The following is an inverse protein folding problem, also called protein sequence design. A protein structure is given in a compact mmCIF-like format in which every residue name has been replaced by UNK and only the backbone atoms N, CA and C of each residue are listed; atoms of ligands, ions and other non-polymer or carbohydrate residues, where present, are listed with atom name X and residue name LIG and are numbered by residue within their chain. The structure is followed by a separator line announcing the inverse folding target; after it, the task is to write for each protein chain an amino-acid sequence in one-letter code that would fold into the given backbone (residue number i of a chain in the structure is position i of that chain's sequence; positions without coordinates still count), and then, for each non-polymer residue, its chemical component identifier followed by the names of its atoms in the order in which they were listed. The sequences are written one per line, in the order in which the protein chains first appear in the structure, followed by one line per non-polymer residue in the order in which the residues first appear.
data_IF_121672639411
#
_entry.id   IF_121672639411
#
_cell.length_a   1.000
_cell.length_b   1.000
_cell.length_c   1.000
_cell.angle_alpha   90.00
_cell.angle_beta   90.00
_cell.angle_gamma   90.00
#
_symmetry.space_group_name_H-M   'P 1'
#
loop_
_entity.id
_entity.type
_entity.pdbx_description
1 polymer ?
#
# COMPACT_ATOMS: atom_id res chain seq x y z
N UNK A 1 -7.33 35.61 31.13
CA UNK A 1 -7.27 35.83 29.79
C UNK A 1 -6.02 34.91 29.11
N UNK A 2 -6.54 33.85 28.65
CA UNK A 2 -5.66 32.81 28.37
C UNK A 2 -5.29 33.15 27.37
N UNK A 3 -4.38 32.96 26.90
CA UNK A 3 -3.50 33.26 25.65
C UNK A 3 -3.94 31.93 24.73
N UNK A 4 -4.34 31.90 23.98
CA UNK A 4 -4.72 30.96 22.96
C UNK A 4 -3.30 30.85 22.11
N UNK A 5 -2.66 30.23 22.56
CA UNK A 5 -1.52 29.16 21.78
C UNK A 5 -1.87 28.99 20.22
N UNK A 6 -1.26 29.63 19.61
CA UNK A 6 -1.10 29.88 18.54
C UNK A 6 -0.27 28.75 17.79
N UNK A 7 -0.86 27.83 17.83
CA UNK A 7 -0.04 26.59 16.69
C UNK A 7 -0.35 26.64 15.65
N UNK A 8 0.60 27.26 15.27
CA UNK A 8 1.24 27.40 13.85
C UNK A 8 1.38 26.25 13.49
N UNK A 9 1.13 25.29 13.17
CA UNK A 9 0.95 24.53 12.56
C UNK A 9 1.58 24.50 10.80
N UNK A 10 2.91 24.72 10.35
CA UNK A 10 3.79 25.25 9.65
C UNK A 10 3.36 24.26 8.44
N UNK A 11 2.83 22.97 8.50
CA UNK A 11 2.82 22.06 7.59
C UNK A 11 1.37 22.51 7.35
N UNK A 12 0.13 22.89 8.33
CA UNK A 12 -1.29 22.44 7.53
C UNK A 12 -1.85 24.02 8.49
N UNK A 13 -2.55 25.06 7.44
CA UNK A 13 -2.97 26.40 7.80
C UNK A 13 -4.49 26.32 7.46
N UNK A 14 -5.38 26.13 8.16
CA UNK A 14 -6.75 25.99 8.21
C UNK A 14 -6.90 25.67 7.02
N UNK A 15 -7.01 24.17 7.57
CA UNK A 15 -7.61 23.03 6.69
C UNK A 15 -6.75 22.50 5.56
N UNK A 16 -6.05 23.67 4.83
CA UNK A 16 -4.81 23.06 3.58
C UNK A 16 -3.56 23.30 4.24
N UNK A 17 -2.18 22.90 2.70
CA UNK A 17 -1.03 22.52 3.27
C UNK A 17 -0.56 23.30 2.98
N UNK A 18 0.53 24.44 3.78
CA UNK A 18 1.72 25.24 3.21
C UNK A 18 2.56 25.01 2.21
N UNK A 19 2.74 26.27 1.75
CA UNK A 19 3.83 25.74 1.05
C UNK A 19 5.17 24.63 1.30
N UNK A 20 5.73 25.08 2.63
CA UNK A 20 6.22 24.13 3.56
C UNK A 20 5.74 22.34 3.51
N UNK A 21 4.59 22.30 4.07
CA UNK A 21 4.00 21.05 3.79
C UNK A 21 3.68 20.40 2.52
N UNK A 22 3.52 21.24 1.58
CA UNK A 22 3.44 20.71 0.42
C UNK A 22 4.99 20.15 -0.58
N UNK A 23 5.91 20.91 0.23
CA UNK A 23 6.81 20.34 -0.48
C UNK A 23 7.94 19.13 0.34
N UNK A 24 7.50 19.08 1.73
CA UNK A 24 7.70 18.07 2.20
C UNK A 24 7.05 16.85 2.21
N UNK A 25 5.76 16.90 1.96
CA UNK A 25 4.75 15.75 1.29
C UNK A 25 5.53 15.44 0.25
N UNK A 26 5.81 16.06 -1.15
CA UNK A 26 6.42 15.61 -2.32
C UNK A 26 7.42 14.87 -1.66
N UNK A 27 8.35 15.28 -1.43
CA UNK A 27 9.84 14.40 -0.88
C UNK A 27 9.24 13.20 -0.09
N UNK A 28 8.61 13.35 0.56
CA UNK A 28 8.20 11.62 1.58
C UNK A 28 7.54 11.29 0.67
N UNK A 29 6.55 11.67 -0.08
CA UNK A 29 6.07 10.97 -1.21
C UNK A 29 7.01 10.27 -2.12
N UNK A 30 8.02 10.86 -2.65
CA UNK A 30 9.18 10.58 -3.88
C UNK A 30 9.79 9.38 -2.57
N UNK A 31 10.49 9.86 -1.88
CA UNK A 31 10.97 8.44 -0.87
C UNK A 31 10.67 7.32 -0.79
N UNK A 32 8.91 7.86 -0.44
CA UNK A 32 8.11 6.46 -0.36
C UNK A 32 8.03 5.84 -1.60
N UNK A 33 7.85 5.94 -2.05
CA UNK A 33 7.68 5.27 -3.74
C UNK A 33 9.37 5.07 -4.39
N UNK A 34 10.37 5.48 -4.27
CA UNK A 34 11.48 4.40 -4.16
C UNK A 34 11.32 3.67 -3.12
N UNK A 35 10.87 3.78 -1.74
CA UNK A 35 11.13 2.40 -0.96
C UNK A 35 10.28 1.43 -1.39
N UNK A 36 8.89 1.71 -1.57
CA UNK A 36 8.28 1.01 -2.85
C UNK A 36 8.79 0.07 -3.66
N UNK A 37 9.20 0.62 -4.58
CA UNK A 37 10.09 0.08 -5.85
C UNK A 37 11.08 -0.90 -5.50
N UNK A 38 12.09 -0.71 -4.17
CA UNK A 38 12.43 -1.58 -3.98
C UNK A 38 12.24 -2.87 -3.29
N UNK A 39 11.06 -2.60 -2.53
CA UNK A 39 9.93 -3.56 -1.67
C UNK A 39 9.61 -4.20 -2.50
N UNK A 40 9.07 -4.03 -3.53
CA UNK A 40 8.66 -4.58 -5.03
C UNK A 40 9.23 -5.31 -5.95
N UNK A 41 10.60 -4.95 -6.15
CA UNK A 41 11.21 -5.16 -7.39
C UNK A 41 12.51 -5.47 -6.93
N UNK A 42 13.15 -5.67 -5.87
CA UNK A 42 14.51 -6.68 -5.29
C UNK A 42 14.42 -7.94 -5.65
N UNK A 43 15.22 -8.67 -6.40
CA UNK A 43 14.93 -10.07 -6.41
C UNK A 43 14.60 -10.87 -4.74
N UNK A 44 13.77 -12.09 -4.98
CA UNK A 44 13.77 -12.38 -3.62
C UNK A 44 14.52 -14.13 -3.66
N UNK A 45 14.85 -14.87 -2.32
CA UNK A 45 15.25 -15.79 -2.97
C UNK A 45 14.50 -16.84 -2.69
N UNK A 46 14.45 -18.11 -3.23
CA UNK A 46 13.73 -19.37 -2.41
C UNK A 46 14.03 -19.51 -1.16
N UNK A 47 13.10 -19.56 0.01
CA UNK A 47 13.34 -20.53 0.77
C UNK A 47 12.66 -21.98 0.82
N UNK A 48 14.30 -22.35 1.24
CA UNK A 48 13.77 -24.13 0.97
C UNK A 48 12.63 -24.58 2.49
N UNK A 49 11.16 -25.64 1.81
CA UNK A 49 10.75 -25.65 2.95
C UNK A 49 9.39 -25.10 2.96
N UNK A 50 9.82 -23.27 2.69
CA UNK A 50 8.04 -22.39 3.00
C UNK A 50 7.61 -22.34 1.43
N UNK A 51 7.63 -23.32 0.83
CA UNK A 51 6.89 -22.81 -0.26
C UNK A 51 5.34 -22.66 0.11
N UNK A 52 4.74 -21.22 -0.45
CA UNK A 52 3.02 -21.01 -0.38
C UNK A 52 2.53 -22.07 -1.64
N UNK A 53 1.34 -22.97 -0.74
CA UNK A 53 0.30 -23.79 -1.05
C UNK A 53 0.04 -23.46 -2.58
N UNK A 54 -0.33 -23.80 -3.49
CA UNK A 54 -1.13 -23.41 -4.83
C UNK A 54 -0.13 -22.42 -5.60
N UNK A 55 1.15 -22.04 -5.23
CA UNK A 55 2.42 -21.76 -6.45
C UNK A 55 1.81 -22.65 -7.78
N UNK A 56 1.92 -21.99 -8.75
CA UNK A 56 2.12 -22.22 -10.63
C UNK A 56 3.50 -21.65 -10.69
N UNK A 57 4.09 -22.29 -11.76
CA UNK A 57 5.35 -22.15 -11.96
C UNK A 57 4.97 -22.35 -13.33
N UNK A 58 5.64 -21.31 -14.45
CA UNK A 58 5.36 -20.90 -16.32
C UNK A 58 6.72 -20.82 -16.47
N UNK A 59 7.87 -21.30 -16.38
CA UNK A 59 9.12 -21.45 -16.69
C UNK A 59 9.87 -20.45 -15.62
N UNK A 60 10.20 -19.37 -15.96
CA UNK A 60 10.66 -18.28 -14.84
C UNK A 60 9.46 -17.84 -14.06
N UNK A 61 8.65 -17.15 -14.68
CA UNK A 61 7.46 -16.84 -14.19
C UNK A 61 6.46 -17.54 -12.87
N UNK A 62 6.24 -17.19 -11.81
CA UNK A 62 5.83 -17.19 -10.50
C UNK A 62 4.65 -16.84 -10.47
N UNK A 63 3.14 -17.54 -9.93
CA UNK A 63 2.07 -17.12 -9.88
C UNK A 63 1.30 -17.98 -8.70
N UNK A 64 0.76 -17.05 -8.17
CA UNK A 64 -0.66 -17.57 -7.22
C UNK A 64 -2.14 -16.97 -7.85
N UNK A 65 -2.79 -17.71 -8.50
CA UNK A 65 -3.97 -17.11 -8.92
C UNK A 65 -5.30 -17.88 -8.15
N UNK A 66 -4.90 -18.14 -6.99
CA UNK A 66 -5.97 -18.68 -6.20
C UNK A 66 -6.95 -17.71 -5.22
N UNK A 67 -7.76 -17.04 -5.39
CA UNK A 67 -8.28 -16.09 -4.73
C UNK A 67 -8.16 -16.81 -3.31
N UNK A 68 -7.87 -15.66 -2.21
CA UNK A 68 -8.33 -15.78 -1.25
C UNK A 68 -7.17 -16.95 -0.76
N UNK A 69 -6.07 -17.07 -1.25
CA UNK A 69 -5.38 -18.79 -1.23
C UNK A 69 -4.76 -18.99 0.08
N UNK A 70 -4.58 -17.62 0.92
CA UNK A 70 -4.64 -17.63 2.38
C UNK A 70 -5.47 -18.78 3.53
N UNK A 71 -6.55 -18.19 2.96
CA UNK A 71 -7.82 -18.41 3.86
C UNK A 71 -8.23 -19.97 3.25
N UNK A 72 -8.12 -20.24 1.87
CA UNK A 72 -8.84 -21.81 1.06
C UNK A 72 -7.64 -22.80 2.02
N UNK A 73 -5.93 -22.40 2.35
CA UNK A 73 -5.19 -23.70 2.16
C UNK A 73 -4.72 -23.08 3.84
N UNK A 74 -5.60 -23.09 4.01
CA UNK A 74 -5.40 -22.93 6.08
C UNK A 74 -5.55 -24.17 6.43
N UNK A 75 -5.92 -25.21 5.92
CA UNK A 75 -5.96 -26.63 6.57
C UNK A 75 -4.42 -27.13 5.87
N UNK A 76 -3.62 -26.76 4.91
CA UNK A 76 -2.40 -27.26 4.41
C UNK A 76 -1.20 -26.88 5.38
N UNK A 77 -1.41 -25.75 6.18
CA UNK A 77 -0.32 -24.67 6.76
C UNK A 77 0.03 -25.47 8.29
N UNK A 78 1.17 -26.40 7.88
CA UNK A 78 1.67 -27.19 9.21
C UNK A 78 2.21 -26.68 9.80
N UNK A 79 2.89 -25.58 10.36
CA UNK A 79 3.00 -24.09 11.17
C UNK A 79 2.57 -23.08 11.24
N UNK A 80 2.22 -23.07 12.95
CA UNK A 80 2.33 -21.49 13.64
C UNK A 80 2.97 -20.48 12.96
N UNK A 81 4.05 -20.71 12.42
CA UNK A 81 5.34 -19.80 11.69
C UNK A 81 4.58 -19.58 10.43
N UNK A 82 4.09 -20.50 9.56
CA UNK A 82 3.56 -20.22 8.15
C UNK A 82 2.55 -19.56 8.01
N UNK A 83 1.38 -19.80 9.34
CA UNK A 83 0.37 -19.00 9.53
C UNK A 83 0.14 -17.11 9.75
N UNK A 84 1.50 -17.02 10.46
CA UNK A 84 1.85 -15.79 10.96
C UNK A 84 2.42 -14.84 9.78
N UNK A 85 3.45 -16.04 8.88
CA UNK A 85 3.92 -15.43 7.83
C UNK A 85 3.10 -14.69 7.07
N UNK A 86 2.08 -15.74 6.49
CA UNK A 86 0.84 -16.05 5.55
C UNK A 86 0.20 -14.33 6.30
N UNK A 87 -0.60 -14.25 7.36
CA UNK A 87 -1.05 -13.68 7.98
C UNK A 87 -0.22 -11.73 7.99
N UNK A 88 0.98 -11.88 8.62
CA UNK A 88 2.28 -11.08 7.96
C UNK A 88 1.81 -10.11 6.76
N UNK A 89 2.34 -10.71 5.73
CA UNK A 89 2.03 -10.67 4.45
C UNK A 89 0.96 -9.89 4.05
N UNK A 90 0.10 -10.51 4.16
CA UNK A 90 -1.41 -9.71 3.64
C UNK A 90 -1.54 -8.43 4.48
N UNK A 91 -1.41 -8.62 5.54
CA UNK A 91 -1.34 -7.34 6.72
C UNK A 91 -0.24 -6.47 6.12
N UNK A 92 1.00 -6.62 5.68
CA UNK A 92 2.10 -5.58 4.72
C UNK A 92 1.32 -5.52 3.48
N UNK A 93 0.69 -6.37 2.57
CA UNK A 93 0.15 -5.62 1.19
C UNK A 93 -1.10 -4.59 2.00
N UNK A 94 -1.74 -4.90 2.21
CA UNK A 94 -2.61 -3.91 2.96
C UNK A 94 -1.82 -2.29 3.21
N UNK A 95 -1.22 -2.40 3.61
CA UNK A 95 0.00 -1.12 4.16
C UNK A 95 0.54 -0.98 3.21
N UNK A 96 0.84 -1.21 1.99
CA UNK A 96 1.89 -1.19 1.12
C UNK A 96 1.63 0.13 0.54
N UNK A 97 0.55 0.20 0.31
CA UNK A 97 -0.04 1.32 -0.69
C UNK A 97 -0.70 2.51 0.12
N UNK A 98 -1.05 2.31 1.06
CA UNK A 98 -1.88 3.26 2.45
C UNK A 98 -0.70 4.63 2.70
N UNK A 99 0.70 4.23 3.09
CA UNK A 99 1.43 5.86 2.88
C UNK A 99 1.11 6.48 2.12
N UNK A 100 1.73 6.12 0.79
CA UNK A 100 1.74 6.27 -0.70
C UNK A 100 0.35 7.27 -0.74
N UNK A 101 -0.76 6.30 -1.05
CA UNK A 101 -2.22 6.77 -1.20
C UNK A 101 -2.38 8.25 -0.27
N UNK A 102 -2.35 7.75 1.08
CA UNK A 102 -2.51 8.93 2.03
C UNK A 102 -1.64 10.27 1.67
N UNK A 103 -0.76 10.07 1.64
CA UNK A 103 0.22 11.18 1.58
C UNK A 103 -0.04 12.10 -0.60
N UNK A 104 -0.79 11.17 -1.40
CA UNK A 104 -1.21 11.93 -2.61
C UNK A 104 -2.49 12.66 -2.16
N UNK A 105 -3.33 11.94 -1.76
CA UNK A 105 -4.46 12.79 -1.35
C UNK A 105 -4.70 13.99 -0.62
N UNK A 106 -3.64 14.65 -0.33
CA UNK A 106 -3.31 16.02 0.47
C UNK A 106 -2.45 16.57 -0.93
N UNK A 107 -1.93 15.91 -1.70
CA UNK A 107 -1.23 16.84 -2.49
C UNK A 107 -2.26 16.53 -4.05
N UNK A 108 -3.47 16.03 -4.45
CA UNK A 108 -3.80 16.04 -5.90
C UNK A 108 -5.35 16.09 -4.96
N UNK A 109 -5.38 17.35 -5.54
CA UNK A 109 -7.35 17.27 -4.52
C UNK A 109 -8.14 16.55 -6.25
N UNK A 110 -7.44 15.78 -7.15
CA UNK A 110 -8.85 15.28 -7.68
C UNK A 110 -8.87 13.70 -7.58
N UNK A 111 -7.55 13.02 -6.52
CA UNK A 111 -7.52 12.18 -6.34
C UNK A 111 -8.95 11.78 -4.94
N UNK A 112 -9.92 13.22 -4.37
CA UNK A 112 -10.79 13.18 -3.03
C UNK A 112 -11.72 12.50 -3.23
N UNK A 113 -11.89 11.44 -4.45
CA UNK A 113 -13.40 10.79 -4.55
C UNK A 113 -13.11 9.10 -4.10
N UNK A 114 -13.89 8.78 -3.84
CA UNK A 114 -13.83 7.00 -3.79
C UNK A 114 -13.92 6.57 -4.71
N UNK A 115 -14.32 6.30 -5.47
CA UNK A 115 -13.86 6.08 -6.97
C UNK A 115 -12.60 6.02 -7.75
N UNK A 116 -12.18 7.26 -7.49
CA UNK A 116 -10.83 7.71 -8.11
C UNK A 116 -9.56 6.81 -7.08
N UNK A 117 -9.88 7.07 -5.73
CA UNK A 117 -9.26 5.65 -4.94
C UNK A 117 -8.81 4.61 -5.47
N UNK A 118 -10.13 4.20 -5.16
CA UNK A 118 -10.08 2.96 -5.61
C UNK A 118 -9.41 2.48 -7.27
N UNK A 119 -9.70 3.34 -8.25
CA UNK A 119 -8.45 2.84 -9.21
C UNK A 119 -7.66 3.06 -9.22
N UNK A 120 -7.42 4.39 -8.88
CA UNK A 120 -5.36 4.36 -8.71
C UNK A 120 -5.08 3.57 -8.15
N UNK A 121 -5.54 2.91 -6.59
CA UNK A 121 -4.92 2.00 -5.81
C UNK A 121 -4.96 0.73 -6.79
N UNK A 122 -6.04 0.51 -7.11
CA UNK A 122 -5.96 -1.39 -8.27
C UNK A 122 -4.93 -0.57 -9.49
N UNK A 123 -5.17 -0.25 -9.90
CA UNK A 123 -3.77 0.36 -11.66
C UNK A 123 -2.68 0.75 -10.85
N UNK A 124 -2.21 1.10 -9.36
CA UNK A 124 -0.94 0.58 -8.77
C UNK A 124 -0.83 -0.34 -8.74
N UNK A 125 -1.76 -1.53 -7.76
CA UNK A 125 -1.16 -3.33 -7.99
C UNK A 125 -1.23 -3.33 -9.19
N UNK A 126 -2.12 -3.42 -9.78
CA UNK A 126 -1.63 -4.21 -11.40
C UNK A 126 -0.31 -3.91 -11.85
N UNK A 127 -0.20 -2.69 -11.88
CA UNK A 127 1.56 -2.01 -12.02
C UNK A 127 2.32 -2.82 -11.64
N UNK A 128 2.48 -3.20 -10.27
CA UNK A 128 3.11 -3.88 -9.40
C UNK A 128 3.99 -5.24 -9.77
N UNK A 129 2.26 -5.87 -9.69
CA UNK A 129 2.26 -7.32 -10.33
C UNK A 129 2.58 -7.51 -11.43
N UNK A 130 2.26 -6.48 -12.66
CA UNK A 130 2.50 -6.57 -13.62
C UNK A 130 4.38 -6.73 -13.57
N UNK A 131 4.83 -5.89 -13.15
CA UNK A 131 6.11 -5.20 -13.46
C UNK A 131 7.19 -6.47 -12.90
N UNK A 132 6.56 -7.11 -11.76
CA UNK A 132 7.02 -8.47 -11.30
C UNK A 132 7.11 -9.48 -12.30
N UNK A 133 6.54 -9.96 -12.75
CA UNK A 133 6.40 -10.79 -14.17
C UNK A 133 7.36 -10.59 -15.19
N UNK A 134 7.37 -9.41 -15.76
CA UNK A 134 8.29 -8.70 -16.35
C UNK A 134 9.60 -8.73 -15.93
N UNK A 135 10.02 -8.78 -14.60
CA UNK A 135 11.37 -8.85 -13.51
C UNK A 135 12.06 -10.28 -13.67
N UNK A 136 10.72 -11.43 -13.51
CA UNK A 136 11.16 -12.59 -13.94
C UNK A 136 11.33 -13.44 -15.20
N UNK A 137 10.59 -12.86 -16.64
CA UNK A 137 10.82 -13.05 -17.53
C UNK A 137 12.31 -12.65 -18.01
N UNK A 138 12.78 -11.60 -17.57
CA UNK A 138 14.20 -10.66 -17.82
C UNK A 138 15.37 -11.20 -17.22
N UNK A 139 15.21 -11.22 -15.72
CA UNK A 139 16.05 -11.51 -15.34
C UNK A 139 16.05 -12.41 -13.79
N UNK A 140 14.96 -13.16 -13.87
CA UNK A 140 14.95 -14.14 -12.60
C UNK A 140 14.64 -13.71 -11.60
N UNK A 141 13.90 -12.57 -10.98
CA UNK A 141 14.15 -12.45 -9.21
C UNK A 141 13.25 -13.02 -9.07
N UNK A 142 12.41 -14.11 -9.22
CA UNK A 142 11.69 -14.79 -8.32
C UNK A 142 10.50 -14.47 -7.36
N UNK A 143 10.53 -13.30 -8.04
CA UNK A 143 8.88 -12.70 -7.69
C UNK A 143 7.62 -13.54 -8.22
N UNK A 144 6.78 -13.73 -7.03
CA UNK A 144 5.71 -14.47 -7.13
C UNK A 144 4.04 -13.35 -7.38
N UNK A 145 3.33 -13.52 -8.32
CA UNK A 145 2.44 -12.61 -9.05
C UNK A 145 1.43 -13.37 -8.17
N UNK A 146 0.66 -12.76 -7.33
CA UNK A 146 -0.68 -12.85 -6.25
C UNK A 146 -1.31 -12.49 -6.61
N UNK A 147 -2.54 -13.04 -7.19
CA UNK A 147 -4.19 -12.59 -7.19
C UNK A 147 -4.51 -11.63 -6.06
N UNK A 148 -4.07 -12.00 -5.05
CA UNK A 148 -4.41 -11.23 -3.29
C UNK A 148 -4.26 -9.79 -3.62
N UNK A 149 -2.72 -9.81 -3.70
CA UNK A 149 -2.34 -8.20 -3.79
C UNK A 149 -3.19 -7.61 -4.53
N UNK A 150 -3.92 -7.64 -5.56
CA UNK A 150 -4.52 -6.50 -6.14
C UNK A 150 -5.63 -5.67 -5.48
N UNK A 151 -6.54 -7.16 -4.61
CA UNK A 151 -7.50 -6.65 -3.62
C UNK A 151 -6.88 -5.70 -2.64
N UNK A 152 -5.84 -6.47 -1.68
CA UNK A 152 -5.16 -6.06 -0.34
C UNK A 152 -4.57 -4.56 -0.39
N UNK A 153 -3.89 -4.69 -1.46
CA UNK A 153 -3.10 -3.39 -1.87
C UNK A 153 -4.22 -1.70 -2.27
N UNK A 154 -5.32 -2.47 -2.77
CA UNK A 154 -6.21 -1.81 -3.33
C UNK A 154 -7.41 -1.29 -1.55
N UNK A 155 -7.35 -2.33 -0.95
CA UNK A 155 -8.24 -2.27 0.13
C UNK A 155 -6.95 -0.95 1.05
N UNK A 156 -5.64 -1.42 1.28
CA UNK A 156 -4.54 -0.24 1.97
C UNK A 156 -5.30 1.06 1.35
N UNK A 157 -4.88 1.65 -0.28
CA UNK A 157 -5.20 2.69 -0.51
C UNK A 157 -6.95 3.53 -0.29
N UNK A 158 -7.51 2.20 -0.09
CA UNK A 158 -9.28 2.95 0.54
C UNK A 158 -8.88 3.17 1.86
N UNK A 159 -8.13 2.87 2.79
CA UNK A 159 -8.44 2.81 3.92
C UNK A 159 -7.31 3.91 4.53
N UNK A 160 -6.55 4.53 3.82
CA UNK A 160 -5.78 5.90 3.51
C UNK A 160 -7.14 6.75 3.31
N UNK A 161 -7.76 6.98 2.46
CA UNK A 161 -8.52 7.37 1.55
C UNK A 161 -9.86 7.76 3.14
N UNK A 162 -10.47 6.79 3.82
CA UNK A 162 -11.10 6.92 5.15
C UNK A 162 -10.60 7.64 6.25
N UNK A 163 -9.10 7.24 6.00
CA UNK A 163 -8.21 7.90 7.19
C UNK A 163 -7.97 9.55 6.89
N UNK A 164 -7.76 9.82 5.65
CA UNK A 164 -8.03 11.15 5.31
C UNK A 164 -9.65 11.94 5.07
N UNK A 165 -10.57 11.60 5.17
CA UNK A 165 -11.80 11.72 5.52
C UNK A 165 -12.02 12.19 6.59
N UNK A 166 -11.64 11.23 7.80
CA UNK A 166 -11.78 11.65 9.07
C UNK A 166 -10.91 12.42 9.53
N UNK A 167 -9.93 12.78 9.04
CA UNK A 167 -8.98 13.85 9.53
C UNK A 167 -9.52 15.03 9.02
N UNK A 168 -9.72 15.58 7.92
CA UNK A 168 -10.72 16.51 7.31
C UNK A 168 -12.07 16.79 8.10
N UNK A 169 -12.81 15.99 8.42
CA UNK A 169 -13.71 16.14 9.33
C UNK A 169 -13.71 16.61 10.66
N UNK A 170 -12.39 15.94 11.30
CA UNK A 170 -12.18 16.29 12.89
C UNK A 170 -11.13 17.57 12.23
N UNK A 171 -10.34 18.02 11.47
CA UNK A 171 -9.91 19.54 11.26
C UNK A 171 -10.98 20.69 11.12
N UNK A 172 -12.22 20.16 10.29
CA UNK A 172 -12.95 21.22 10.17
C UNK A 172 -14.05 21.49 11.34
N UNK A 173 -14.20 20.49 12.35
CA UNK A 173 -14.90 20.68 13.46
C UNK A 173 -13.86 21.65 14.70
N UNK A 174 -12.87 21.59 14.46
CA UNK A 174 -12.18 22.71 15.06
C UNK A 174 -11.92 24.12 15.40
N UNK A 175 -12.63 24.20 13.78
CA UNK A 175 -12.66 25.86 13.31
C UNK A 175 -14.32 26.28 13.55
N UNK A 176 -14.95 26.01 13.92
CA UNK A 176 -16.47 26.36 14.85
C UNK A 176 -16.57 26.43 16.01
N UNK A 177 -15.21 26.28 17.03
CA UNK A 177 -15.04 26.78 18.41
C UNK A 177 -14.36 27.91 18.24
#
# INVERSE_FOLDING_TARGET
MLKKLNRNNWLIEQGQLTKKGRQLLLGGSFFYFVLLCLMCFLPQRPEPGMETPGIQHFGRVVVLLIPFNSLINLGQVTSLFQLVKVFVQNIANIFLLFPLVFQLLWLWSWLGTRKRVLCFSLGMSVWIELSQIVLDLLFDFNRVFEIDDLWTNTLGGYLAYLCFKWLQASMGKDNLF
#
